data_IF_486478071165
#
_entry.id   IF_486478071165
#
_cell.length_a   1.000
_cell.length_b   1.000
_cell.length_c   1.000
_cell.angle_alpha   90.00
_cell.angle_beta   90.00
_cell.angle_gamma   90.00
#
_symmetry.space_group_name_H-M   'P 1'
#
loop_
_entity.id
_entity.type
_entity.pdbx_description
1 polymer ?
#
# COMPACT_ATOMS: atom_id res chain seq x y z
N UNK A 1 -9.97 -14.55 -10.70
CA UNK A 1 -8.68 -15.24 -10.66
C UNK A 1 -7.36 -13.72 -11.68
N UNK A 2 -6.65 -13.53 -11.11
CA UNK A 2 -6.08 -12.95 -12.47
C UNK A 2 -4.91 -13.55 -13.17
N UNK A 3 -4.77 -13.29 -13.99
CA UNK A 3 -3.33 -13.78 -15.21
C UNK A 3 -2.51 -13.49 -14.10
N UNK A 4 -1.37 -14.27 -13.86
CA UNK A 4 -0.03 -14.56 -13.27
C UNK A 4 0.32 -12.54 -13.58
N UNK A 5 0.50 -12.08 -12.53
CA UNK A 5 1.51 -10.86 -12.42
C UNK A 5 2.86 -11.09 -11.46
N UNK A 6 3.39 -10.92 -11.84
CA UNK A 6 4.86 -10.74 -11.23
C UNK A 6 5.21 -9.11 -10.73
N UNK A 7 5.58 -9.79 -9.55
CA UNK A 7 6.58 -8.83 -8.49
C UNK A 7 8.03 -8.61 -8.42
N UNK A 8 8.83 -7.98 -9.23
CA UNK A 8 10.03 -7.87 -9.02
C UNK A 8 10.99 -6.22 -9.64
N UNK A 9 12.40 -7.16 -9.67
CA UNK A 9 13.10 -5.58 -10.08
C UNK A 9 13.73 -6.47 -10.50
N UNK A 10 14.15 -5.71 -12.24
CA UNK A 10 14.93 -6.40 -13.19
C UNK A 10 16.17 -4.93 -13.67
N UNK A 11 17.32 -5.83 -13.53
CA UNK A 11 18.06 -4.58 -13.99
C UNK A 11 18.16 -4.35 -15.31
N UNK A 12 17.88 -5.11 -15.92
CA UNK A 12 17.58 -4.15 -17.69
C UNK A 12 16.30 -3.88 -18.51
N UNK A 13 15.48 -3.20 -17.32
CA UNK A 13 14.48 -3.03 -17.97
C UNK A 13 14.82 -1.10 -18.39
N UNK A 14 14.30 -0.42 -19.30
CA UNK A 14 14.52 1.04 -19.86
C UNK A 14 13.21 1.86 -19.13
N UNK A 15 13.24 2.81 -19.02
CA UNK A 15 12.29 3.54 -18.48
C UNK A 15 11.21 3.80 -19.64
N UNK A 16 11.44 3.86 -20.67
CA UNK A 16 10.71 3.69 -22.18
C UNK A 16 10.15 2.95 -22.61
N UNK A 17 10.36 1.06 -21.33
CA UNK A 17 9.53 0.02 -21.54
C UNK A 17 8.21 0.26 -20.40
N UNK A 18 7.84 1.07 -19.67
CA UNK A 18 7.15 1.41 -18.72
C UNK A 18 5.92 2.36 -19.39
N UNK A 19 4.81 1.26 -19.30
CA UNK A 19 3.55 1.82 -19.65
C UNK A 19 3.03 3.13 -18.84
N UNK A 20 3.23 2.89 -17.34
CA UNK A 20 2.55 3.04 -16.45
C UNK A 20 3.59 3.34 -15.04
N UNK A 21 3.47 4.63 -14.69
CA UNK A 21 3.52 4.87 -12.98
C UNK A 21 2.69 5.14 -12.30
N UNK A 22 2.01 4.11 -11.56
CA UNK A 22 1.29 4.52 -10.42
C UNK A 22 1.61 3.99 -8.88
N UNK A 23 1.36 5.65 -8.38
CA UNK A 23 2.24 5.38 -6.77
C UNK A 23 1.73 7.05 -5.75
N UNK A 24 2.07 6.60 -5.17
CA UNK A 24 1.77 7.94 -4.23
C UNK A 24 2.39 8.40 -3.21
N UNK A 25 2.19 9.01 -1.94
CA UNK A 25 3.15 9.33 -0.99
C UNK A 25 2.13 9.27 0.36
N UNK A 26 2.79 9.30 1.38
CA UNK A 26 1.81 9.65 2.44
C UNK A 26 1.32 10.67 2.79
N UNK A 27 1.92 12.06 2.35
CA UNK A 27 0.49 12.81 2.14
C UNK A 27 0.06 12.91 1.23
N UNK A 28 -1.25 13.75 1.39
CA UNK A 28 -2.32 13.32 0.07
C UNK A 28 -1.88 14.77 -1.18
N UNK A 29 -1.12 15.05 -1.20
CA UNK A 29 -0.77 16.01 -2.27
C UNK A 29 0.18 15.50 -3.29
N UNK A 30 0.48 14.06 -2.98
CA UNK A 30 1.61 13.10 -3.74
C UNK A 30 2.26 14.16 -4.45
N UNK A 31 3.14 15.39 -3.85
CA UNK A 31 3.81 16.02 -4.44
C UNK A 31 5.39 15.51 -5.06
N UNK A 32 6.09 14.25 -3.84
CA UNK A 32 7.11 13.97 -4.52
C UNK A 32 7.05 12.95 -5.47
N UNK A 33 6.06 12.02 -5.22
CA UNK A 33 5.83 11.29 -6.56
C UNK A 33 5.30 12.00 -8.10
N UNK A 34 4.87 12.56 -7.90
CA UNK A 34 4.86 14.04 -9.07
C UNK A 34 6.09 14.44 -9.83
N UNK A 35 7.08 14.23 -8.36
CA UNK A 35 8.52 15.10 -8.63
C UNK A 35 9.23 13.64 -9.76
N UNK A 36 9.09 12.92 -8.61
CA UNK A 36 9.61 11.49 -9.74
C UNK A 36 8.93 11.54 -10.94
N UNK A 37 7.53 11.17 -11.06
CA UNK A 37 7.01 10.82 -12.14
C UNK A 37 7.54 11.60 -13.41
N UNK A 38 7.71 12.99 -13.22
CA UNK A 38 8.25 14.29 -14.06
C UNK A 38 9.69 13.47 -14.36
N UNK A 39 10.68 13.12 -13.60
CA UNK A 39 12.18 12.99 -13.84
C UNK A 39 11.83 12.02 -14.57
N UNK A 40 11.10 10.73 -14.60
CA UNK A 40 11.15 9.32 -15.05
C UNK A 40 10.72 9.65 -16.46
N UNK A 41 9.39 10.74 -16.97
CA UNK A 41 8.71 10.77 -18.20
C UNK A 41 8.09 9.99 -18.56
N UNK A 42 7.33 9.21 -17.29
CA UNK A 42 6.75 7.74 -17.46
C UNK A 42 4.76 8.83 -17.24
N UNK A 43 3.80 8.53 -18.04
CA UNK A 43 2.71 8.62 -17.80
C UNK A 43 2.74 8.26 -16.11
N UNK A 44 1.84 8.58 -15.68
CA UNK A 44 1.50 8.74 -13.93
C UNK A 44 0.12 8.94 -13.92
N UNK A 45 -0.40 7.48 -13.01
CA UNK A 45 -1.64 7.60 -12.14
C UNK A 45 -1.35 7.58 -10.53
N UNK A 46 -1.49 9.67 -10.33
CA UNK A 46 -0.94 9.53 -8.90
C UNK A 46 -2.33 9.21 -7.82
N UNK A 47 -2.06 8.32 -6.84
CA UNK A 47 -3.01 7.57 -5.94
C UNK A 47 -2.81 8.31 -4.57
N UNK A 48 -4.14 7.68 -3.66
CA UNK A 48 -3.38 8.21 -2.20
C UNK A 48 -4.51 7.38 -1.57
N UNK A 49 -3.85 6.37 -1.02
CA UNK A 49 -4.25 5.66 0.29
C UNK A 49 -3.55 5.83 1.59
N UNK A 50 -2.55 6.97 1.76
CA UNK A 50 -1.92 6.51 2.80
C UNK A 50 -1.12 5.62 3.44
N UNK A 51 -0.98 4.78 3.64
CA UNK A 51 -0.48 3.41 4.83
C UNK A 51 -1.33 2.70 3.53
N UNK A 52 -1.70 2.51 2.64
CA UNK A 52 -2.09 1.40 1.81
C UNK A 52 -2.10 1.86 0.23
N UNK A 53 -1.40 2.82 0.07
CA UNK A 53 -0.77 3.30 -1.30
C UNK A 53 -0.04 2.36 -1.94
N UNK A 54 0.75 1.97 -1.00
CA UNK A 54 1.35 0.58 -1.96
C UNK A 54 0.90 -0.61 -2.38
N UNK A 55 -0.08 -1.43 -1.37
CA UNK A 55 -1.33 -2.28 -1.72
C UNK A 55 -2.07 -2.24 -2.70
N UNK A 56 -2.60 -0.61 -2.84
CA UNK A 56 -3.77 0.19 -4.24
C UNK A 56 -2.62 -0.11 -5.29
N UNK A 57 -1.63 0.39 -5.00
CA UNK A 57 -0.80 0.56 -6.97
C UNK A 57 -0.74 -0.97 -7.07
N UNK A 58 -0.24 -1.78 -6.29
CA UNK A 58 -0.05 -3.11 -6.54
C UNK A 58 -1.72 -3.54 -7.10
N UNK A 59 -2.91 -3.41 -6.67
CA UNK A 59 -3.75 -4.01 -6.94
C UNK A 59 -4.26 -3.39 -8.43
N UNK A 60 -4.64 -1.78 -8.22
CA UNK A 60 -4.62 -1.28 -9.84
C UNK A 60 -3.78 -1.89 -11.18
N UNK A 61 -2.49 -1.65 -10.73
CA UNK A 61 -1.12 -2.61 -11.73
C UNK A 61 -1.75 -3.80 -11.65
N UNK A 62 -2.00 -4.75 -11.24
CA UNK A 62 -2.77 -6.16 -11.30
C UNK A 62 -3.76 -6.08 -12.35
N UNK A 63 -4.88 -4.93 -11.66
CA UNK A 63 -5.73 -5.20 -12.96
C UNK A 63 -6.18 -4.74 -14.38
N UNK A 64 -5.21 -3.81 -14.54
CA UNK A 64 -4.89 -3.43 -15.82
C UNK A 64 -4.34 -3.84 -16.68
N UNK A 65 -3.31 -4.74 -16.35
CA UNK A 65 -2.52 -5.32 -16.52
C UNK A 65 -3.06 -7.01 -17.02
N UNK A 66 -3.68 -7.40 -16.31
CA UNK A 66 -4.76 -8.41 -16.76
C UNK A 66 -6.08 -7.73 -17.49
N UNK A 67 -6.57 -7.07 -18.02
CA UNK A 67 -7.44 -6.31 -18.46
C UNK A 67 -6.55 -5.79 -19.73
N UNK A 68 -5.39 -6.30 -20.23
CA UNK A 68 -4.83 -6.00 -20.92
C UNK A 68 -4.84 -4.46 -21.53
N UNK A 69 -4.52 -3.69 -20.74
CA UNK A 69 -4.24 -2.49 -21.01
C UNK A 69 -2.92 -1.73 -20.70
N UNK A 70 -2.04 -2.76 -20.21
CA UNK A 70 -0.56 -2.53 -19.80
C UNK A 70 0.20 -3.61 -19.64
N UNK A 71 1.31 -3.98 -20.44
CA UNK A 71 2.34 -4.95 -20.28
C UNK A 71 3.51 -4.84 -19.49
N UNK A 72 3.58 -3.67 -18.50
CA UNK A 72 4.29 -2.98 -17.68
C UNK A 72 4.17 -2.17 -17.11
N UNK A 73 4.17 -2.53 -15.23
CA UNK A 73 3.85 -0.95 -14.64
C UNK A 73 4.64 -0.92 -13.62
N UNK A 74 5.42 0.38 -12.90
CA UNK A 74 6.19 0.53 -12.47
C UNK A 74 5.03 1.05 -10.55
N UNK A 75 5.02 0.29 -10.04
CA UNK A 75 4.01 0.36 -8.83
C UNK A 75 4.99 1.30 -7.40
N UNK A 76 4.84 2.59 -6.84
CA UNK A 76 5.29 2.45 -5.72
C UNK A 76 5.23 3.25 -4.71
N UNK A 77 5.11 3.63 -3.36
CA UNK A 77 5.09 4.45 -2.63
C UNK A 77 5.66 4.99 -1.79
N UNK A 78 6.01 5.91 -1.32
CA UNK A 78 7.12 6.78 -0.73
C UNK A 78 6.63 7.62 0.59
N UNK A 79 7.71 8.11 1.79
CA UNK A 79 7.59 8.91 2.72
C UNK A 79 8.29 9.77 3.18
N UNK A 80 8.46 10.74 3.50
CA UNK A 80 9.57 11.21 4.19
C UNK A 80 9.10 12.69 5.13
N UNK A 81 10.01 13.13 6.10
CA UNK A 81 9.81 13.28 7.67
C UNK A 81 9.30 15.18 6.96
N UNK A 82 9.63 15.66 6.12
CA UNK A 82 9.62 17.44 6.15
C UNK A 82 8.11 17.47 5.65
N UNK A 83 7.35 16.98 4.82
CA UNK A 83 6.27 17.20 4.04
C UNK A 83 5.12 15.37 4.69
N UNK A 84 5.62 14.71 4.70
CA UNK A 84 4.61 13.71 4.79
C UNK A 84 4.80 13.39 6.72
N UNK A 85 5.42 12.54 6.79
CA UNK A 85 5.36 12.27 8.30
C UNK A 85 5.32 12.96 9.31
N UNK A 86 5.87 14.64 9.39
CA UNK A 86 5.44 15.57 9.99
C UNK A 86 4.00 15.84 10.90
N UNK A 87 2.87 15.63 9.81
CA UNK A 87 1.70 16.12 10.69
C UNK A 87 1.20 14.54 11.32
N UNK A 88 2.04 13.67 11.52
CA UNK A 88 1.70 12.27 12.28
C UNK A 88 2.44 12.12 13.45
N UNK A 89 3.21 13.62 13.51
CA UNK A 89 3.85 13.36 14.94
C UNK A 89 3.61 14.87 15.74
N UNK A 90 2.53 14.90 15.70
CA UNK A 90 2.04 16.24 16.78
C UNK A 90 2.15 15.84 18.31
N UNK A 91 2.71 17.06 19.35
CA UNK A 91 3.19 18.04 18.77
C UNK A 91 4.62 17.74 18.70
N UNK A 92 4.84 18.41 17.55
CA UNK A 92 6.59 18.31 17.40
C UNK A 92 6.96 19.33 18.60
N UNK A 93 6.50 20.22 18.58
CA UNK A 93 7.31 21.78 19.47
C UNK A 93 7.84 21.16 20.65
N UNK A 94 6.95 20.16 21.35
CA UNK A 94 7.04 19.84 22.03
C UNK A 94 7.77 18.16 23.17
N UNK A 95 8.43 18.01 21.74
CA UNK A 95 9.36 17.00 22.07
C UNK A 95 8.85 15.50 22.18
N UNK A 96 7.55 15.35 22.67
CA UNK A 96 6.97 14.66 23.70
C UNK A 96 7.34 13.24 22.82
N UNK A 97 7.80 12.16 24.13
CA UNK A 97 7.74 10.94 23.51
C UNK A 97 6.00 10.07 23.16
N UNK A 98 6.18 9.48 22.22
CA UNK A 98 4.75 8.83 21.54
C UNK A 98 4.37 7.61 22.69
N UNK A 99 3.44 7.46 23.21
CA UNK A 99 2.56 6.58 23.54
C UNK A 99 3.26 5.25 23.13
N UNK A 100 3.33 4.04 23.42
CA UNK A 100 3.47 2.94 22.85
C UNK A 100 2.72 2.34 22.01
N UNK A 101 1.12 2.70 22.06
CA UNK A 101 -0.29 2.71 20.87
C UNK A 101 0.14 3.73 20.02
N UNK A 102 0.91 4.53 19.65
CA UNK A 102 1.47 5.35 18.44
C UNK A 102 1.89 4.44 17.61
N UNK A 103 1.66 4.46 16.31
CA UNK A 103 2.20 4.24 15.26
C UNK A 103 3.52 5.42 14.74
N UNK A 104 4.34 4.19 14.28
CA UNK A 104 5.73 5.53 13.64
C UNK A 104 5.98 5.41 12.60
N UNK A 105 5.88 6.43 11.54
CA UNK A 105 5.94 6.77 10.15
C UNK A 105 7.46 6.64 10.00
N UNK A 106 7.78 5.99 8.93
CA UNK A 106 9.31 6.10 8.52
C UNK A 106 9.84 6.48 7.23
N UNK A 107 10.67 6.94 7.08
CA UNK A 107 10.97 7.48 5.99
C UNK A 107 11.69 6.89 4.86
N UNK A 108 11.43 6.69 3.53
CA UNK A 108 11.68 5.63 2.57
C UNK A 108 11.10 5.94 1.61
N UNK A 109 11.17 4.85 0.35
CA UNK A 109 10.80 4.59 -0.69
C UNK A 109 10.46 3.45 -1.11
N UNK A 110 9.93 2.34 -1.67
CA UNK A 110 9.62 1.65 -2.39
C UNK A 110 8.85 1.15 -3.68
N UNK A 111 9.49 0.24 -4.37
CA UNK A 111 8.89 0.16 -5.70
C UNK A 111 8.76 -1.27 -6.18
N UNK A 112 7.63 -1.44 -7.01
CA UNK A 112 7.81 -3.19 -7.48
C UNK A 112 7.29 -2.94 -9.21
N UNK A 113 7.68 -3.63 -9.82
CA UNK A 113 7.73 -4.05 -11.50
C UNK A 113 6.58 -5.05 -11.07
N UNK A 114 5.86 -4.61 -12.02
CA UNK A 114 4.46 -5.92 -12.41
C UNK A 114 4.32 -5.84 -13.45
N UNK A 115 4.55 -7.44 -14.20
CA UNK A 115 4.22 -7.72 -15.68
C UNK A 115 3.20 -8.83 -15.78
N UNK A 116 2.99 -9.39 -16.71
CA UNK A 116 2.17 -10.18 -17.17
C UNK A 116 3.34 -11.63 -17.54
N UNK A 117 3.21 -13.08 -17.24
CA UNK A 117 3.54 -14.18 -17.58
C UNK A 117 5.31 -14.27 -17.27
N UNK A 118 5.68 -13.98 -16.01
CA UNK A 118 7.37 -13.83 -15.89
C UNK A 118 7.45 -15.14 -14.56
N UNK A 119 8.39 -15.39 -14.05
CA UNK A 119 8.98 -16.43 -13.18
C UNK A 119 8.81 -14.87 -12.08
N UNK A 120 8.78 -15.63 -10.77
CA UNK A 120 8.77 -14.90 -9.70
C UNK A 120 7.22 -14.65 -8.69
N UNK A 121 7.32 -14.27 -7.80
CA UNK A 121 6.29 -13.67 -7.02
C UNK A 121 5.34 -13.53 -7.70
N UNK A 122 3.97 -13.72 -7.42
CA UNK A 122 2.76 -13.62 -8.08
C UNK A 122 1.74 -13.14 -7.34
N UNK A 123 0.99 -11.92 -7.79
CA UNK A 123 -0.03 -11.34 -7.24
C UNK A 123 -1.54 -12.60 -8.35
N UNK A 124 -1.88 -13.15 -6.84
CA UNK A 124 -2.99 -14.39 -7.64
C UNK A 124 -4.52 -13.60 -7.69
N UNK A 125 -5.14 -12.99 -6.06
CA UNK A 125 -6.42 -12.27 -6.17
C UNK A 125 -5.57 -10.78 -5.88
N UNK A 126 -6.78 -10.23 -6.22
CA UNK A 126 -6.71 -8.67 -5.55
C UNK A 126 -8.61 -8.69 -4.95
N UNK A 127 -8.63 -8.08 -4.18
CA UNK A 127 -9.40 -7.66 -2.68
C UNK A 127 -9.74 -6.13 -2.39
N UNK A 128 -10.68 -5.27 -3.01
CA UNK A 128 -11.16 -3.68 -2.82
C UNK A 128 -11.73 -3.87 -1.36
N UNK A 129 -11.01 -3.09 -0.48
CA UNK A 129 -11.99 -2.98 0.70
C UNK A 129 -12.17 -1.78 0.72
N UNK A 130 -13.44 -1.51 1.28
CA UNK A 130 -14.26 -0.49 1.88
C UNK A 130 -13.97 0.52 3.05
N UNK A 131 -14.39 1.53 2.82
CA UNK A 131 -14.38 2.65 3.96
C UNK A 131 -15.11 1.97 5.19
N UNK A 132 -14.27 1.94 6.23
CA UNK A 132 -14.92 1.39 7.67
C UNK A 132 -14.70 2.41 8.41
N UNK A 133 -15.76 3.35 9.35
CA UNK A 133 -16.02 3.85 10.18
C UNK A 133 -16.26 3.48 11.62
N UNK A 134 -15.46 3.07 12.87
CA UNK A 134 -16.22 2.72 14.08
C UNK A 134 -16.61 4.09 15.02
N UNK A 135 -16.29 5.24 14.43
CA UNK A 135 -16.10 6.63 15.43
C UNK A 135 -14.73 6.89 16.56
N UNK A 136 -13.54 6.04 16.10
CA UNK A 136 -12.71 5.86 16.60
C UNK A 136 -11.88 7.26 16.69
N UNK A 137 -11.63 8.40 17.30
CA UNK A 137 -10.95 9.46 16.87
C UNK A 137 -9.64 9.72 17.51
N UNK A 138 -9.33 8.75 18.25
CA UNK A 138 -7.87 9.17 19.49
C UNK A 138 -6.67 8.61 18.38
N UNK A 139 -5.93 10.04 17.70
CA UNK A 139 -4.96 10.04 16.61
C UNK A 139 -3.42 9.40 17.71
N UNK A 140 -3.53 8.97 18.36
CA UNK A 140 -2.60 8.53 19.38
C UNK A 140 -2.46 6.93 19.38
N UNK A 141 -3.34 6.53 18.63
CA UNK A 141 -4.04 4.92 19.12
C UNK A 141 -4.88 4.52 17.73
N UNK A 142 -4.62 4.88 16.45
CA UNK A 142 -4.85 4.23 15.17
C UNK A 142 -5.25 3.24 15.13
N UNK A 143 -4.53 2.26 15.96
CA UNK A 143 -4.80 0.85 15.58
C UNK A 143 -6.48 0.22 15.66
N UNK A 144 -7.04 0.80 16.55
CA UNK A 144 -8.52 0.57 17.05
C UNK A 144 -9.32 0.95 15.72
N UNK A 145 -8.73 2.19 15.09
CA UNK A 145 -9.43 3.19 13.95
C UNK A 145 -9.63 1.76 12.48
N UNK A 146 -8.14 1.68 12.40
CA UNK A 146 -7.84 0.93 11.16
C UNK A 146 -8.18 -0.55 11.34
N UNK A 147 -7.99 -1.23 12.03
CA UNK A 147 -8.77 -2.77 12.30
C UNK A 147 -9.99 -3.57 12.10
N UNK A 148 -11.11 -2.43 11.87
CA UNK A 148 -12.33 -3.18 11.51
C UNK A 148 -12.34 -3.23 9.94
N UNK A 149 -11.33 -1.92 9.28
CA UNK A 149 -11.36 -1.93 7.59
C UNK A 149 -10.38 -3.56 7.20
N UNK A 150 -9.10 -3.47 8.11
CA UNK A 150 -8.21 -4.94 7.79
C UNK A 150 -9.05 -5.76 7.70
N UNK A 151 -9.97 -6.26 8.64
CA UNK A 151 -10.53 -7.38 9.06
C UNK A 151 -11.96 -8.02 8.20
N UNK A 152 -12.57 -6.48 7.84
CA UNK A 152 -13.57 -6.65 6.79
C UNK A 152 -13.13 -7.19 5.59
N UNK A 153 -11.90 -6.54 4.91
CA UNK A 153 -10.93 -6.57 3.83
C UNK A 153 -10.55 -8.32 3.97
N UNK A 154 -10.17 -8.44 4.96
CA UNK A 154 -9.36 -9.99 5.00
C UNK A 154 -10.63 -11.11 5.40
N UNK A 155 -11.62 -10.92 6.17
CA UNK A 155 -13.01 -11.78 5.89
C UNK A 155 -13.60 -11.51 4.44
N UNK A 156 -13.75 -10.58 3.41
CA UNK A 156 -13.83 -10.80 2.29
C UNK A 156 -13.18 -11.64 1.42
N UNK A 157 -12.10 -11.30 1.42
CA UNK A 157 -11.29 -12.59 0.70
C UNK A 157 -11.39 -13.38 0.80
N UNK A 158 -11.34 -14.14 1.99
CA UNK A 158 -11.96 -15.77 2.49
C UNK A 158 -12.96 -15.77 1.88
N UNK A 159 -13.95 -14.81 2.26
CA UNK A 159 -15.49 -15.56 1.71
C UNK A 159 -15.62 -15.41 0.17
N UNK A 160 -14.76 -14.90 -0.22
CA UNK A 160 -15.05 -14.84 -1.78
C UNK A 160 -14.47 -15.57 -2.42
N UNK A 161 -13.20 -16.17 -2.03
CA UNK A 161 -11.94 -16.58 -2.99
C UNK A 161 -12.39 -18.35 -2.33
N UNK A 162 -13.12 -18.75 -1.11
CA UNK A 162 -13.19 -19.90 -0.25
C UNK A 162 -11.59 -20.63 0.67
N UNK A 163 -10.69 -19.91 0.15
CA UNK A 163 -9.23 -19.81 0.76
C UNK A 163 -9.25 -20.34 2.38
N UNK A 164 -8.34 -21.46 3.04
CA UNK A 164 -8.14 -20.74 3.92
C UNK A 164 -7.56 -19.96 4.92
N UNK A 165 -7.70 -19.41 5.99
CA UNK A 165 -6.43 -18.75 7.11
C UNK A 165 -5.26 -19.74 6.58
N UNK A 166 -5.18 -20.81 7.23
CA UNK A 166 -3.71 -21.68 7.33
C UNK A 166 -3.16 -21.85 5.83
N UNK A 167 -3.90 -21.61 4.27
CA UNK A 167 -2.77 -21.87 3.30
C UNK A 167 -1.99 -20.65 3.31
N UNK A 168 -2.03 -19.22 4.39
CA UNK A 168 -1.12 -18.86 4.84
C UNK A 168 0.00 -18.90 5.16
N UNK A 169 1.13 -18.61 4.75
CA UNK A 169 2.14 -18.58 5.43
C UNK A 169 2.46 -17.08 6.65
N UNK A 170 2.21 -16.40 5.82
CA UNK A 170 2.19 -14.79 6.47
C UNK A 170 1.21 -14.10 6.11
N UNK A 171 0.13 -13.39 6.90
CA UNK A 171 -0.68 -12.13 6.16
C UNK A 171 0.09 -10.72 7.07
N UNK A 172 0.47 -9.90 5.96
CA UNK A 172 0.94 -8.59 6.51
C UNK A 172 -0.05 -7.28 6.18
N UNK A 173 -0.47 -7.06 7.02
CA UNK A 173 -1.18 -5.54 7.06
C UNK A 173 -0.53 -4.54 7.18
N UNK A 174 -0.68 -3.37 7.00
CA UNK A 174 -0.39 -2.09 7.83
C UNK A 174 -0.20 -2.04 9.12
N UNK A 175 0.88 -0.76 10.05
CA UNK A 175 0.68 -0.96 11.05
C UNK A 175 -0.12 -0.62 12.31
N UNK A 176 -0.92 -1.82 12.34
CA UNK A 176 -1.67 -1.58 13.55
C UNK A 176 -1.86 -1.92 15.15
N UNK A 177 -0.11 -1.52 15.36
CA UNK A 177 -0.04 -1.45 16.58
C UNK A 177 -0.54 -2.46 17.07
N UNK A 178 -0.08 -2.54 18.57
CA UNK A 178 -0.42 -3.73 19.51
C UNK A 178 -1.82 -4.04 19.68
N UNK A 179 -2.91 -3.34 20.20
CA UNK A 179 -4.00 -3.14 20.82
C UNK A 179 -4.82 -3.87 18.67
N UNK A 180 -4.77 -2.87 17.55
CA UNK A 180 -5.09 -3.20 16.68
C UNK A 180 -4.81 -4.80 15.70
N UNK A 181 -3.57 -5.13 16.00
CA UNK A 181 -2.96 -6.56 16.12
C UNK A 181 -3.54 -7.44 16.67
N UNK A 182 -4.20 -7.04 18.16
CA UNK A 182 -5.11 -8.31 18.77
C UNK A 182 -6.46 -7.95 18.26
N UNK A 183 -7.30 -6.74 18.08
CA UNK A 183 -8.46 -7.02 17.57
C UNK A 183 -8.54 -7.68 15.67
N UNK A 184 -7.57 -7.58 15.09
CA UNK A 184 -7.31 -8.34 14.02
C UNK A 184 -7.34 -9.82 14.37
N UNK A 185 -6.61 -10.98 15.18
CA UNK A 185 -6.34 -11.89 15.49
C UNK A 185 -7.58 -12.46 16.40
N UNK A 186 -8.30 -11.80 17.01
CA UNK A 186 -9.66 -12.03 17.83
C UNK A 186 -11.15 -12.36 16.61
#
# INVERSE_FOLDING_TARGET
EISECLVGSEMCIRDRDINYLIGGDLINQIVPSSFAARELGIPFFGIYGACSTMAEGMCLSAMLIDGGFADLILSGASSHYCTAERQFRFPLELGNQKPMTAQWTVTGAGSVLIAPNKEGPKVKYVTVGKVIDEGIDDGNNMGPAMAPAAVDTIYSYFNDTKDDPNSFDLIITGDLGKIGKQITED
#
